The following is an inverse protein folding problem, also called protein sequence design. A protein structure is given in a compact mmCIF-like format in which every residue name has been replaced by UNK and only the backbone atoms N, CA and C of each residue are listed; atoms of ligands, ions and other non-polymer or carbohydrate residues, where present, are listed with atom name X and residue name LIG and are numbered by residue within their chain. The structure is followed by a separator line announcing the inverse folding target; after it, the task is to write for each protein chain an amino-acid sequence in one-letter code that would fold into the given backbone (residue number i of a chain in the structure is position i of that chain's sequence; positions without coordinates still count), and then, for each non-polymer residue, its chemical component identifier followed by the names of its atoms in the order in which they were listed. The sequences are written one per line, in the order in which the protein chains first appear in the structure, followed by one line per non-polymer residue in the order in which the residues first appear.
data_IF_557765443084
#
_entry.id   IF_557765443084
#
_cell.length_a   1.000
_cell.length_b   1.000
_cell.length_c   1.000
_cell.angle_alpha   90.00
_cell.angle_beta   90.00
_cell.angle_gamma   90.00
#
_symmetry.space_group_name_H-M   'P 1'
#
loop_
_entity.id
_entity.type
_entity.pdbx_description
1 polymer ?
#
# COMPACT_ATOMS: atom_id res chain seq x y z
N UNK A 1 13.73 -86.41 -20.83
CA UNK A 1 14.03 -85.89 -19.41
C UNK A 1 14.40 -84.56 -19.10
N UNK A 2 13.92 -83.80 -18.62
CA UNK A 2 13.86 -82.24 -17.94
C UNK A 2 14.46 -82.37 -16.17
N UNK A 3 15.97 -81.84 -16.52
CA UNK A 3 16.42 -80.95 -15.85
C UNK A 3 16.99 -79.76 -15.55
N UNK A 4 16.81 -79.14 -14.56
CA UNK A 4 16.96 -77.26 -15.01
C UNK A 4 17.98 -76.96 -15.23
N UNK A 5 18.72 -75.66 -16.25
CA UNK A 5 19.95 -75.23 -15.90
C UNK A 5 18.98 -73.63 -15.12
N UNK A 6 19.55 -73.44 -14.44
CA UNK A 6 19.29 -71.68 -13.63
C UNK A 6 20.07 -70.90 -15.19
N UNK A 7 19.54 -69.38 -15.30
CA UNK A 7 20.17 -68.74 -15.91
C UNK A 7 21.00 -68.14 -14.70
N UNK A 8 22.65 -68.03 -15.30
CA UNK A 8 23.56 -67.24 -14.67
C UNK A 8 23.25 -66.20 -15.19
N UNK A 9 22.88 -65.50 -13.40
CA UNK A 9 22.89 -63.77 -13.43
C UNK A 9 24.45 -63.27 -14.00
N UNK A 10 24.55 -62.68 -15.70
CA UNK A 10 25.83 -62.17 -15.33
C UNK A 10 25.82 -60.79 -14.70
N UNK A 11 26.84 -61.09 -14.08
CA UNK A 11 27.61 -60.11 -12.66
C UNK A 11 27.82 -58.78 -13.75
N UNK A 12 26.66 -57.63 -13.57
CA UNK A 12 27.41 -56.26 -14.22
C UNK A 12 28.58 -55.67 -13.39
N UNK A 13 29.66 -56.24 -13.75
CA UNK A 13 30.65 -55.50 -13.50
C UNK A 13 31.19 -53.99 -13.91
N UNK A 14 31.23 -52.93 -13.22
CA UNK A 14 31.23 -51.77 -13.74
C UNK A 14 30.10 -50.57 -13.15
N UNK A 15 29.06 -50.85 -12.03
CA UNK A 15 28.21 -50.36 -11.37
C UNK A 15 28.96 -49.79 -10.13
N UNK A 16 29.57 -48.55 -10.23
CA UNK A 16 30.52 -47.81 -8.92
C UNK A 16 29.09 -47.71 -7.58
N UNK A 17 28.70 -48.68 -6.72
CA UNK A 17 28.06 -48.35 -5.68
C UNK A 17 27.87 -46.96 -5.17
N UNK A 18 29.16 -46.42 -4.88
CA UNK A 18 29.17 -45.35 -4.12
C UNK A 18 28.30 -44.02 -5.17
N UNK A 19 28.88 -44.15 -6.22
CA UNK A 19 28.66 -43.56 -7.81
C UNK A 19 27.27 -42.88 -7.37
N UNK A 20 26.42 -44.56 -7.47
CA UNK A 20 24.96 -44.22 -7.62
C UNK A 20 24.52 -44.36 -6.65
N UNK A 21 24.93 -44.60 -5.34
CA UNK A 21 24.47 -44.05 -4.47
C UNK A 21 23.93 -42.32 -4.21
N UNK A 22 25.46 -41.67 -4.50
CA UNK A 22 25.30 -40.20 -4.44
C UNK A 22 24.08 -39.48 -5.28
N UNK A 23 24.58 -40.14 -6.76
CA UNK A 23 23.25 -40.17 -7.89
C UNK A 23 21.98 -39.87 -6.86
N UNK A 24 21.78 -40.82 -6.40
CA UNK A 24 20.43 -41.18 -6.07
C UNK A 24 20.07 -40.69 -4.50
N UNK A 25 21.19 -40.11 -3.61
CA UNK A 25 21.12 -39.05 -2.92
C UNK A 25 20.92 -38.13 -3.72
N UNK A 26 21.28 -37.40 -4.47
CA UNK A 26 21.52 -35.99 -5.04
C UNK A 26 20.06 -35.97 -5.57
N UNK A 27 19.49 -37.12 -6.55
CA UNK A 27 17.95 -36.78 -7.37
C UNK A 27 17.05 -36.72 -6.12
N UNK A 28 17.03 -37.80 -5.12
CA UNK A 28 16.08 -37.78 -3.96
C UNK A 28 15.98 -36.22 -3.02
N UNK A 29 17.36 -36.52 -2.99
CA UNK A 29 17.50 -34.61 -2.15
C UNK A 29 16.61 -33.38 -2.87
N UNK A 30 17.10 -33.30 -4.04
CA UNK A 30 16.34 -32.55 -5.58
C UNK A 30 14.43 -32.60 -5.64
N UNK A 31 14.34 -33.72 -5.57
CA UNK A 31 12.96 -34.23 -5.84
C UNK A 31 11.91 -34.26 -3.94
N UNK A 32 12.24 -33.99 -2.92
CA UNK A 32 12.54 -33.88 -1.85
C UNK A 32 12.43 -32.29 -1.15
N UNK A 33 13.00 -31.66 -2.08
CA UNK A 33 13.40 -30.00 -1.60
C UNK A 33 12.31 -29.37 -2.00
N UNK A 34 11.57 -29.84 -3.09
CA UNK A 34 10.29 -28.65 -3.98
C UNK A 34 9.00 -28.89 -3.57
N UNK A 35 8.22 -30.67 -3.69
CA UNK A 35 6.89 -30.63 -3.24
C UNK A 35 6.86 -30.46 -1.68
N UNK A 36 8.02 -31.02 -0.40
CA UNK A 36 8.06 -31.03 0.54
C UNK A 36 8.11 -29.71 1.14
N UNK A 37 8.69 -28.53 0.75
CA UNK A 37 8.82 -27.26 1.34
C UNK A 37 7.41 -26.97 0.51
N UNK A 38 7.10 -27.05 -0.65
CA UNK A 38 5.58 -26.32 -1.01
C UNK A 38 4.56 -27.18 -0.57
N UNK A 39 4.66 -28.46 0.23
CA UNK A 39 3.17 -29.08 0.92
C UNK A 39 3.46 -28.76 2.48
N UNK A 40 5.29 -28.50 2.93
CA UNK A 40 4.99 -27.80 4.15
C UNK A 40 4.60 -26.28 4.59
N UNK A 41 5.23 -25.18 3.78
CA UNK A 41 4.76 -23.76 3.33
C UNK A 41 2.99 -24.34 3.46
N UNK A 42 2.24 -25.07 2.56
CA UNK A 42 0.91 -25.09 2.19
C UNK A 42 0.12 -25.85 3.51
N UNK A 43 0.90 -26.60 4.03
CA UNK A 43 0.46 -27.42 5.30
C UNK A 43 0.84 -26.17 6.38
N UNK A 44 1.59 -26.05 6.63
CA UNK A 44 2.17 -24.77 8.01
C UNK A 44 1.11 -23.74 7.46
N UNK A 45 0.64 -23.20 6.57
CA UNK A 45 -0.38 -22.11 6.16
C UNK A 45 -1.78 -22.41 6.85
N UNK A 46 -2.02 -23.80 6.02
CA UNK A 46 -3.52 -24.14 6.53
C UNK A 46 -3.28 -24.84 8.09
N UNK A 47 -2.46 -25.37 8.91
CA UNK A 47 -2.76 -25.68 9.96
C UNK A 47 -2.47 -23.84 10.59
N UNK A 48 -1.21 -23.39 10.24
CA UNK A 48 -1.38 -21.80 11.04
C UNK A 48 -2.78 -20.96 11.33
N UNK A 49 -3.86 -21.22 9.66
CA UNK A 49 -4.89 -20.68 9.35
C UNK A 49 -5.96 -21.43 10.10
N UNK A 50 -5.73 -23.16 10.69
CA UNK A 50 -6.86 -23.18 11.46
C UNK A 50 -6.22 -23.06 13.03
N UNK A 51 -5.26 -23.12 13.22
CA UNK A 51 -5.01 -22.24 14.71
C UNK A 51 -5.05 -20.98 15.18
N UNK A 52 -5.34 -20.45 14.34
CA UNK A 52 -6.35 -18.87 14.23
C UNK A 52 -7.69 -19.00 14.39
N UNK A 53 -8.30 -20.10 13.89
CA UNK A 53 -9.94 -20.26 14.16
C UNK A 53 -9.97 -20.93 15.31
N UNK A 54 -8.94 -21.77 15.69
CA UNK A 54 -9.54 -22.67 17.05
C UNK A 54 -9.54 -22.19 18.68
N UNK A 55 -10.15 -20.58 18.94
CA UNK A 55 -10.79 -20.35 20.32
C UNK A 55 -12.10 -19.41 20.13
N UNK A 56 -12.27 -18.36 18.77
CA UNK A 56 -13.17 -17.83 19.01
C UNK A 56 -14.62 -18.59 19.01
N UNK A 57 -15.18 -18.40 20.61
CA UNK A 57 -16.26 -18.25 20.73
C UNK A 57 -17.06 -17.05 19.77
N UNK A 58 -18.33 -17.00 18.47
CA UNK A 58 -18.87 -16.17 18.10
C UNK A 58 -19.70 -15.56 19.20
N UNK A 59 -19.67 -15.59 20.55
CA UNK A 59 -20.25 -14.80 21.26
C UNK A 59 -19.40 -13.90 22.01
N UNK A 60 -18.55 -13.19 21.75
CA UNK A 60 -17.90 -12.30 22.53
C UNK A 60 -17.31 -11.60 21.49
N UNK A 61 -17.84 -10.65 21.16
CA UNK A 61 -17.79 -9.64 20.42
C UNK A 61 -16.01 -8.78 20.84
N UNK A 62 -15.26 -9.13 21.68
CA UNK A 62 -14.67 -8.13 22.02
C UNK A 62 -13.36 -9.10 21.86
N UNK A 63 -13.21 -10.53 21.69
CA UNK A 63 -12.17 -11.14 21.32
C UNK A 63 -12.16 -11.24 20.07
N UNK A 64 -13.21 -11.42 18.99
CA UNK A 64 -13.63 -11.21 17.34
C UNK A 64 -13.00 -10.05 17.18
N UNK A 65 -13.15 -8.89 17.78
CA UNK A 65 -12.01 -7.63 17.33
C UNK A 65 -11.12 -7.64 17.75
N UNK A 66 -10.34 -8.14 18.92
CA UNK A 66 -8.89 -8.36 19.34
C UNK A 66 -8.51 -9.18 18.09
N UNK A 67 -8.95 -10.30 17.70
CA UNK A 67 -8.62 -11.02 16.55
C UNK A 67 -8.68 -10.51 15.08
N UNK A 68 -9.32 -9.71 15.05
CA UNK A 68 -9.28 -9.12 13.40
C UNK A 68 -8.75 -8.36 13.29
N UNK A 69 -8.48 -7.51 14.28
CA UNK A 69 -7.57 -6.20 14.66
C UNK A 69 -5.76 -6.74 14.24
N UNK A 70 -5.72 -8.10 14.86
CA UNK A 70 -4.38 -8.62 14.27
C UNK A 70 -4.19 -9.23 13.58
N UNK A 71 -5.09 -9.51 12.50
CA UNK A 71 -4.88 -9.61 11.34
C UNK A 71 -4.88 -8.82 10.35
N UNK A 72 -5.36 -7.45 10.76
CA UNK A 72 -5.55 -6.56 10.10
C UNK A 72 -4.06 -5.78 10.02
N UNK A 73 -3.56 -5.75 11.05
CA UNK A 73 -1.70 -5.50 11.41
C UNK A 73 -0.88 -6.55 10.73
N UNK A 74 -1.32 -7.60 10.57
CA UNK A 74 -0.57 -8.69 9.89
C UNK A 74 -0.59 -8.39 8.38
N UNK A 75 -1.47 -8.41 7.86
CA UNK A 75 -1.83 -7.96 6.51
C UNK A 75 -1.52 -6.55 6.23
N UNK A 76 -1.56 -5.59 6.86
CA UNK A 76 -1.07 -4.28 6.69
C UNK A 76 0.83 -4.54 6.55
N UNK A 77 1.13 -5.05 7.54
CA UNK A 77 2.65 -5.61 7.58
C UNK A 77 3.22 -6.11 6.12
N UNK A 78 2.34 -7.17 5.89
CA UNK A 78 2.67 -7.77 5.11
C UNK A 78 2.76 -6.92 3.33
N UNK A 79 1.71 -6.29 3.20
CA UNK A 79 1.21 -4.94 2.15
C UNK A 79 2.34 -4.70 2.21
N UNK A 80 2.86 -3.91 3.08
CA UNK A 80 4.21 -2.68 3.41
C UNK A 80 5.11 -3.70 2.84
N UNK A 81 5.66 -4.96 2.91
CA UNK A 81 6.62 -6.08 2.75
C UNK A 81 6.85 -6.01 1.14
N UNK A 82 5.71 -6.33 0.91
CA UNK A 82 4.90 -6.31 -1.12
C UNK A 82 5.36 -4.63 -2.05
N UNK A 83 5.03 -4.17 -0.73
CA UNK A 83 5.12 -2.77 -1.68
C UNK A 83 6.21 -2.47 -2.48
N UNK A 84 6.36 -2.00 -3.93
CA UNK A 84 7.13 -1.36 -4.79
C UNK A 84 7.61 -0.06 -4.54
N UNK A 85 8.21 1.14 -3.53
CA UNK A 85 8.55 2.25 -3.97
C UNK A 85 8.41 2.81 -5.47
N UNK A 86 9.02 1.70 -6.69
CA UNK A 86 9.37 2.05 -7.72
C UNK A 86 8.43 1.65 -8.97
N UNK A 87 7.43 0.86 -8.15
CA UNK A 87 6.61 0.29 -9.32
C UNK A 87 5.61 1.57 -9.23
N UNK A 88 5.47 2.10 -10.72
CA UNK A 88 4.62 2.76 -11.39
C UNK A 88 3.17 1.97 -11.24
N UNK A 89 1.96 2.86 -10.52
CA UNK A 89 0.32 2.48 -11.08
C UNK A 89 0.66 3.38 -12.77
N UNK A 90 -0.07 2.04 -13.29
CA UNK A 90 -1.03 2.74 -14.70
C UNK A 90 -1.25 4.20 -14.92
N UNK A 91 -0.89 4.76 -16.28
CA UNK A 91 -1.19 5.84 -16.72
C UNK A 91 -2.13 5.85 -17.91
N UNK A 92 -2.68 6.44 -17.99
CA UNK A 92 -3.82 6.79 -19.07
C UNK A 92 -4.02 7.87 -19.92
N UNK A 93 -4.03 7.91 -21.04
CA UNK A 93 -4.74 9.24 -21.85
C UNK A 93 -5.97 10.12 -21.32
N UNK A 94 -6.17 11.23 -22.14
CA UNK A 94 -6.49 12.13 -21.59
C UNK A 94 -8.60 11.78 -22.10
N UNK A 95 -7.92 11.07 -23.39
CA UNK A 95 -9.63 9.73 -24.25
C UNK A 95 -10.23 9.29 -22.98
N UNK A 96 -9.15 8.61 -21.59
CA UNK A 96 -9.85 7.50 -20.33
C UNK A 96 -10.47 8.33 -19.33
N UNK A 97 -10.24 9.58 -19.59
CA UNK A 97 -10.94 10.18 -18.38
C UNK A 97 -12.17 10.43 -18.03
N UNK A 98 -12.91 10.05 -16.49
CA UNK A 98 -14.50 9.92 -16.37
C UNK A 98 -14.44 11.02 -16.38
N UNK A 99 -15.63 11.56 -17.04
CA UNK A 99 -16.35 12.93 -16.98
C UNK A 99 -18.02 12.74 -16.52
N UNK A 100 -18.39 13.29 -15.48
CA UNK A 100 -17.69 13.94 -13.87
C UNK A 100 -16.97 12.75 -13.94
N UNK A 101 -16.22 12.86 -12.49
CA UNK A 101 -15.30 12.06 -11.86
C UNK A 101 -16.45 12.37 -10.63
N UNK A 102 -16.18 10.85 -9.88
CA UNK A 102 -17.38 10.36 -9.26
C UNK A 102 -16.95 11.19 -7.43
N UNK A 103 -17.49 11.52 -6.70
CA UNK A 103 -17.46 12.93 -5.37
C UNK A 103 -17.21 11.31 -4.66
N UNK A 104 -16.29 11.66 -3.26
CA UNK A 104 -16.30 10.50 -2.29
C UNK A 104 -16.00 11.49 -0.98
N UNK A 105 -16.91 11.08 0.28
CA UNK A 105 -16.64 11.32 1.21
C UNK A 105 -17.13 10.47 2.13
N UNK A 106 -16.79 10.81 3.53
CA UNK A 106 -17.48 10.07 4.90
C UNK A 106 -18.91 11.11 5.02
N UNK A 107 -19.08 12.07 4.49
CA UNK A 107 -20.02 13.42 4.18
C UNK A 107 -20.32 13.29 3.18
N UNK A 108 -21.94 13.89 2.75
CA UNK A 108 -22.77 14.40 1.10
C UNK A 108 -21.84 15.52 0.59
N UNK A 109 -22.03 15.72 -0.67
CA UNK A 109 -21.90 16.74 -1.70
C UNK A 109 -21.87 18.25 -1.08
N UNK A 110 -23.29 18.20 -0.86
CA UNK A 110 -23.61 19.40 -0.09
C UNK A 110 -23.06 20.05 1.15
N UNK A 111 -22.11 18.96 2.03
CA UNK A 111 -21.36 19.42 3.03
C UNK A 111 -19.71 19.02 2.57
N UNK A 112 -19.41 19.46 1.55
CA UNK A 112 -17.97 19.89 0.85
C UNK A 112 -17.48 21.36 1.68
N UNK A 113 -15.97 21.36 2.54
CA UNK A 113 -16.02 22.46 2.82
C UNK A 113 -15.30 23.70 2.02
N UNK A 114 -15.47 24.53 1.97
CA UNK A 114 -14.87 25.68 1.47
C UNK A 114 -14.02 26.07 2.22
N UNK A 115 -12.69 26.17 1.43
CA UNK A 115 -11.07 26.54 2.46
C UNK A 115 -11.47 28.46 1.34
N UNK A 116 -10.90 29.07 2.22
CA UNK A 116 -10.52 30.61 1.60
C UNK A 116 -8.97 30.07 1.12
N UNK A 117 -8.97 30.30 -0.26
CA UNK A 117 -7.30 30.47 -0.76
C UNK A 117 -6.60 31.36 -0.95
N UNK A 118 -7.11 32.72 -0.03
CA UNK A 118 -6.21 34.21 0.13
C UNK A 118 -5.50 33.71 2.04
N UNK A 119 -6.59 33.21 2.52
CA UNK A 119 -5.71 32.86 3.76
C UNK A 119 -5.43 31.35 3.79
N UNK A 120 -4.82 30.48 3.30
CA UNK A 120 -4.70 29.13 3.68
C UNK A 120 -3.17 29.05 3.55
N UNK A 121 -3.50 27.99 4.65
CA UNK A 121 -1.42 27.97 4.90
C UNK A 121 -1.68 26.51 5.19
N UNK A 122 -0.33 25.86 5.07
CA UNK A 122 -0.28 24.72 5.14
C UNK A 122 0.58 24.80 6.40
N UNK A 123 0.29 23.87 7.42
CA UNK A 123 0.77 23.72 8.81
C UNK A 123 2.27 22.70 8.18
N UNK A 124 3.82 22.77 8.71
CA UNK A 124 4.13 21.51 8.30
C UNK A 124 5.13 21.38 9.79
N UNK A 125 5.14 20.43 10.17
CA UNK A 125 5.58 19.98 11.84
C UNK A 125 6.12 18.63 12.16
N UNK A 126 7.00 18.72 12.74
CA UNK A 126 7.38 17.10 13.02
C UNK A 126 8.93 17.11 12.72
N UNK A 127 9.40 15.63 12.19
CA UNK A 127 10.80 15.60 12.28
C UNK A 127 11.44 16.23 10.89
N UNK A 128 11.32 17.78 10.80
CA UNK A 128 11.10 18.63 9.36
C UNK A 128 12.08 19.79 10.02
N UNK A 129 13.31 20.27 9.13
CA UNK A 129 13.83 21.39 9.56
C UNK A 129 13.07 23.02 9.08
N UNK A 130 12.36 22.74 8.12
CA UNK A 130 11.47 24.25 7.73
C UNK A 130 10.38 23.73 7.71
N UNK A 131 9.66 24.26 9.06
CA UNK A 131 8.47 24.57 9.49
C UNK A 131 7.68 25.74 9.53
N UNK A 132 7.70 27.01 8.39
CA UNK A 132 7.05 28.00 8.09
C UNK A 132 5.53 27.38 7.32
N UNK A 133 4.66 28.22 7.91
CA UNK A 133 3.40 27.96 7.59
C UNK A 133 3.36 28.30 5.41
N UNK A 134 3.21 27.18 4.83
CA UNK A 134 3.35 27.39 3.19
C UNK A 134 2.05 27.60 2.73
N UNK A 135 2.05 28.80 2.35
CA UNK A 135 1.13 28.97 1.44
C UNK A 135 0.98 28.41 -0.09
N UNK A 136 -0.51 28.37 -0.71
CA UNK A 136 -0.74 28.32 -1.76
C UNK A 136 0.02 28.52 -3.37
N UNK A 137 0.56 30.23 -3.32
CA UNK A 137 1.56 30.70 -4.17
C UNK A 137 3.00 29.71 -4.12
N UNK A 138 3.18 29.61 -2.99
CA UNK A 138 4.82 28.78 -2.60
C UNK A 138 4.65 27.77 -3.34
N UNK A 139 3.36 26.92 -2.40
CA UNK A 139 3.31 25.31 -3.79
C UNK A 139 3.41 25.29 -5.39
N UNK A 140 2.40 26.60 -5.46
CA UNK A 140 2.55 26.54 -7.22
C UNK A 140 3.54 26.67 -7.53
N UNK A 141 4.28 27.38 -7.37
CA UNK A 141 5.90 27.92 -7.37
C UNK A 141 6.81 26.62 -7.16
N UNK A 142 6.61 25.77 -7.03
CA UNK A 142 7.18 25.06 -6.90
C UNK A 142 7.53 23.95 -8.67
N UNK A 143 8.15 22.92 -9.06
CA UNK A 143 7.74 22.21 -10.13
C UNK A 143 6.64 21.32 -9.97
N UNK A 144 5.83 21.60 -11.14
CA UNK A 144 4.36 21.01 -11.18
C UNK A 144 4.77 20.12 -11.92
N UNK A 145 4.00 18.55 -11.95
CA UNK A 145 3.83 17.27 -12.46
C UNK A 145 2.08 17.04 -12.99
N UNK A 146 2.02 16.74 -13.95
CA UNK A 146 0.57 16.20 -14.09
C UNK A 146 0.47 14.51 -14.06
N UNK A 147 -0.63 13.74 -13.74
CA UNK A 147 -0.45 12.38 -13.48
C UNK A 147 -2.25 12.19 -14.30
N UNK A 148 -2.48 11.33 -15.55
CA UNK A 148 -3.47 11.00 -15.83
C UNK A 148 -3.83 9.37 -14.94
N UNK A 149 -4.15 8.88 -14.27
CA UNK A 149 -3.86 7.93 -13.01
C UNK A 149 -5.66 7.06 -12.92
N UNK A 150 -5.86 6.06 -12.16
CA UNK A 150 -6.93 5.77 -11.59
C UNK A 150 -7.01 5.41 -10.45
N UNK A 151 -8.23 6.49 -9.79
CA UNK A 151 -8.54 6.38 -8.26
C UNK A 151 -9.51 5.26 -8.18
N UNK A 152 -9.15 4.23 -7.17
CA UNK A 152 -10.06 2.90 -6.91
C UNK A 152 -10.67 3.34 -5.45
N UNK A 153 -11.65 3.19 -5.49
CA UNK A 153 -12.54 3.45 -4.20
C UNK A 153 -12.78 1.81 -3.55
N UNK A 154 -12.80 2.10 -2.46
CA UNK A 154 -13.64 0.94 -1.30
C UNK A 154 -14.73 0.75 -1.29
N UNK A 155 -15.21 1.53 -2.00
CA UNK A 155 -16.79 1.49 -2.24
C UNK A 155 -17.28 0.47 -3.53
N UNK A 156 -16.46 0.34 -4.04
CA UNK A 156 -16.07 -0.68 -4.92
C UNK A 156 -16.04 0.18 -6.89
N UNK A 157 -16.18 0.90 -6.83
CA UNK A 157 -15.91 1.71 -8.30
C UNK A 157 -14.37 2.09 -8.03
N UNK A 158 -14.17 2.47 -9.51
CA UNK A 158 -13.10 3.32 -10.07
C UNK A 158 -13.13 4.33 -11.00
N UNK A 159 -12.31 5.35 -11.27
CA UNK A 159 -12.44 6.55 -12.04
C UNK A 159 -10.96 6.89 -12.31
N UNK A 160 -10.85 7.18 -13.66
CA UNK A 160 -9.82 7.95 -14.62
C UNK A 160 -9.60 9.45 -13.94
N UNK A 161 -8.43 9.59 -13.45
CA UNK A 161 -8.96 11.41 -13.70
C UNK A 161 -7.33 11.83 -13.61
N UNK A 162 -7.23 12.78 -14.35
CA UNK A 162 -6.04 14.17 -14.91
C UNK A 162 -5.86 15.17 -13.45
N UNK A 163 -4.86 14.69 -12.85
CA UNK A 163 -4.07 15.06 -10.86
C UNK A 163 -2.99 16.18 -11.65
N UNK A 164 -3.12 17.13 -11.13
CA UNK A 164 -1.50 18.40 -10.99
C UNK A 164 -1.38 18.90 -10.01
N UNK A 165 0.15 18.73 -9.90
CA UNK A 165 0.59 19.12 -8.41
C UNK A 165 1.87 18.72 -8.20
N UNK A 166 2.38 19.08 -6.88
CA UNK A 166 4.16 19.09 -6.78
C UNK A 166 4.16 17.73 -6.20
N UNK A 167 5.43 16.87 -6.65
CA UNK A 167 5.66 15.78 -6.49
C UNK A 167 5.69 15.65 -4.53
N UNK A 168 5.48 14.86 -4.05
CA UNK A 168 5.66 14.72 -2.75
C UNK A 168 6.60 14.99 -1.57
N UNK A 169 7.56 13.29 -2.68
CA UNK A 169 8.98 13.70 -2.51
C UNK A 169 10.17 14.35 -2.29
N UNK A 170 9.75 15.90 -3.61
CA UNK A 170 10.38 16.75 -4.04
C UNK A 170 9.61 18.11 -3.04
N UNK A 171 8.76 18.22 -2.26
CA UNK A 171 8.29 19.04 -1.44
C UNK A 171 8.84 18.25 0.11
N UNK A 172 8.82 17.09 0.49
CA UNK A 172 9.44 16.56 1.46
C UNK A 172 11.12 16.59 1.46
N UNK A 173 11.87 16.61 0.59
CA UNK A 173 13.36 17.02 0.24
C UNK A 173 13.38 18.53 0.42
N UNK A 174 12.65 19.16 0.01
CA UNK A 174 12.64 20.87 -0.14
C UNK A 174 12.67 21.40 1.78
N UNK A 175 11.71 20.63 2.01
CA UNK A 175 11.10 21.28 3.44
C UNK A 175 12.19 20.78 4.58
N UNK A 176 13.71 19.93 4.05
CA UNK A 176 14.12 19.11 4.62
C UNK A 176 13.67 18.10 5.74
N UNK A 177 12.66 17.13 4.94
CA UNK A 177 12.15 16.24 5.80
C UNK A 177 13.20 15.27 6.14
N UNK A 178 12.86 14.71 7.65
CA UNK A 178 14.16 13.57 7.99
C UNK A 178 12.95 11.93 7.21
N UNK A 179 13.83 11.87 5.97
CA UNK A 179 13.15 10.43 4.65
C UNK A 179 13.50 9.35 5.66
N UNK A 180 14.14 9.17 6.86
CA UNK A 180 14.35 7.90 7.11
C UNK A 180 13.23 7.62 8.36
N UNK A 181 12.45 8.81 8.79
CA UNK A 181 11.13 8.64 9.31
C UNK A 181 10.09 7.86 8.80
N UNK A 182 9.54 6.72 9.96
CA UNK A 182 8.29 6.17 9.42
C UNK A 182 6.92 6.38 8.67
N UNK A 183 6.55 7.37 9.11
CA UNK A 183 5.46 8.06 8.78
C UNK A 183 5.03 9.36 7.99
N UNK A 184 4.08 9.84 7.96
CA UNK A 184 4.03 11.22 7.35
C UNK A 184 2.09 10.85 7.50
N UNK A 185 2.02 12.03 8.40
CA UNK A 185 0.43 12.39 8.88
C UNK A 185 0.05 13.68 8.48
N UNK A 186 -1.07 13.86 8.12
CA UNK A 186 -2.09 14.55 7.87
C UNK A 186 -3.42 14.89 8.65
N UNK A 187 -3.57 16.36 8.79
CA UNK A 187 -4.94 16.55 9.51
C UNK A 187 -5.80 18.02 7.91
N UNK A 188 -6.84 17.49 8.11
CA UNK A 188 -7.87 18.10 7.27
C UNK A 188 -8.93 19.30 7.65
N UNK A 189 -9.34 19.82 6.83
CA UNK A 189 -10.28 20.78 7.04
C UNK A 189 -11.90 20.26 7.44
N UNK A 190 -11.99 19.19 6.82
CA UNK A 190 -13.48 18.75 7.32
C UNK A 190 -13.29 17.20 8.24
N UNK A 191 -12.19 17.85 9.38
CA UNK A 191 -12.00 17.08 10.78
C UNK A 191 -11.57 15.82 10.28
N UNK A 192 -11.31 15.13 8.46
CA UNK A 192 -10.64 13.89 8.65
C UNK A 192 -8.85 14.10 8.56
N UNK A 193 -8.80 13.09 8.80
CA UNK A 193 -7.16 12.47 9.52
C UNK A 193 -6.26 11.28 8.99
N UNK A 194 -5.57 10.92 8.48
CA UNK A 194 -4.88 9.70 8.07
C UNK A 194 -3.12 9.85 8.31
N UNK A 195 -2.72 8.98 7.96
CA UNK A 195 -1.27 8.76 7.89
C UNK A 195 -0.55 7.90 6.96
N UNK A 196 0.14 7.70 6.36
CA UNK A 196 1.18 6.86 5.30
C UNK A 196 2.60 6.71 6.15
N UNK A 197 2.85 5.67 4.70
CA UNK A 197 4.18 5.05 5.28
C UNK A 197 5.36 6.09 4.43
N UNK A 198 6.72 6.14 4.52
CA UNK A 198 7.47 7.25 4.16
C UNK A 198 7.90 6.69 2.64
N UNK A 199 7.85 5.48 2.15
CA UNK A 199 8.03 5.33 0.98
C UNK A 199 6.85 5.46 -0.09
N UNK A 200 5.78 5.38 0.80
CA UNK A 200 4.62 5.75 -0.27
C UNK A 200 4.33 7.63 -0.34
N UNK A 201 4.84 7.84 0.65
CA UNK A 201 4.84 9.48 0.53
C UNK A 201 6.56 10.08 -0.30
N UNK A 202 7.45 9.53 -0.36
CA UNK A 202 8.25 9.16 -1.51
C UNK A 202 7.99 8.83 -2.76
N UNK A 203 6.94 7.79 -2.94
CA UNK A 203 6.82 7.35 -4.22
C UNK A 203 6.26 8.60 -5.66
N UNK A 204 7.03 8.09 -6.67
CA UNK A 204 7.13 8.97 -7.70
C UNK A 204 5.64 9.45 -8.30
N UNK A 205 4.89 8.75 -7.75
CA UNK A 205 3.44 9.07 -8.24
C UNK A 205 2.59 10.46 -7.19
N UNK A 206 2.76 9.98 -6.19
CA UNK A 206 2.47 10.86 -5.31
C UNK A 206 2.52 12.32 -4.97
N UNK A 207 1.34 13.00 -5.23
CA UNK A 207 1.34 14.41 -5.03
C UNK A 207 0.84 15.04 -4.30
N UNK A 208 1.03 16.15 -3.88
CA UNK A 208 0.47 16.97 -3.31
C UNK A 208 -0.06 17.97 -4.66
N UNK A 209 -1.31 17.68 -4.39
CA UNK A 209 -2.42 17.60 -5.88
C UNK A 209 -2.66 18.73 -5.72
N UNK A 210 -2.80 19.94 -6.49
CA UNK A 210 -3.16 21.29 -6.77
C UNK A 210 -4.40 21.53 -7.70
N UNK A 211 -4.38 20.86 -8.72
CA UNK A 211 -5.16 20.77 -10.25
C UNK A 211 -5.90 19.77 -10.37
N UNK A 212 -7.13 19.92 -11.38
CA UNK A 212 -7.99 18.61 -11.84
C UNK A 212 -8.28 18.82 -13.30
N UNK A 213 -7.95 18.04 -14.30
CA UNK A 213 -8.38 18.25 -15.54
C UNK A 213 -7.42 19.72 -15.89
N UNK A 214 -6.68 20.16 -15.58
CA UNK A 214 -6.25 21.62 -16.08
C UNK A 214 -6.53 22.23 -15.32
N UNK A 215 -7.50 22.17 -14.48
CA UNK A 215 -7.93 23.55 -13.77
C UNK A 215 -7.71 23.70 -12.15
N UNK A 216 -7.62 24.41 -11.68
CA UNK A 216 -7.29 24.16 -10.02
C UNK A 216 -8.45 23.33 -9.40
N UNK A 217 -8.10 22.52 -8.39
CA UNK A 217 -8.93 21.43 -7.90
C UNK A 217 -10.02 22.11 -7.41
N UNK A 218 -11.52 21.80 -7.56
CA UNK A 218 -12.44 22.26 -7.46
C UNK A 218 -12.85 21.70 -5.51
N UNK A 219 -13.52 22.37 -4.85
CA UNK A 219 -13.50 21.88 -3.05
C UNK A 219 -14.41 20.54 -3.00
N UNK A 220 -15.26 19.76 -4.01
CA UNK A 220 -15.57 18.23 -4.06
C UNK A 220 -14.21 17.27 -4.11
N UNK A 221 -13.35 18.10 -4.49
CA UNK A 221 -11.93 16.89 -4.84
C UNK A 221 -11.12 17.36 -4.31
N UNK A 222 -11.26 18.50 -2.94
CA UNK A 222 -10.30 18.73 -2.01
C UNK A 222 -9.64 20.20 -1.81
N UNK A 223 -10.35 20.68 -2.57
CA UNK A 223 -9.46 22.45 -2.59
C UNK A 223 -9.56 22.90 -1.17
N UNK A 224 -8.15 23.31 -1.18
CA UNK A 224 -7.31 23.91 -2.13
C UNK A 224 -6.17 22.71 -2.54
N UNK A 225 -5.77 22.21 -1.68
CA UNK A 225 -5.27 20.77 -1.45
C UNK A 225 -6.05 19.56 -1.09
N UNK A 226 -5.40 18.55 -2.00
CA UNK A 226 -5.46 16.97 -1.70
C UNK A 226 -4.19 16.26 -1.77
N UNK A 227 -3.86 15.23 -1.25
CA UNK A 227 -2.94 14.18 -1.52
C UNK A 227 -3.32 13.53 -2.67
N UNK A 228 -2.65 12.89 -3.25
CA UNK A 228 -2.80 11.70 -4.60
C UNK A 228 -2.16 10.71 -4.28
N UNK A 229 -2.49 9.55 -4.04
CA UNK A 229 -1.30 8.32 -4.27
C UNK A 229 -2.29 7.17 -4.81
N UNK A 230 -1.55 7.28 -6.53
CA UNK A 230 -2.50 6.13 -7.45
C UNK A 230 -2.22 4.48 -6.78
N UNK A 231 -1.37 4.10 -6.02
CA UNK A 231 -0.72 3.33 -5.53
C UNK A 231 -1.76 2.68 -3.84
N UNK A 232 -2.50 3.37 -3.57
CA UNK A 232 -3.42 3.66 -3.04
C UNK A 232 -5.11 4.00 -3.36
N UNK A 233 -5.75 3.07 -1.91
CA UNK A 233 -7.21 3.42 -2.41
C UNK A 233 -7.46 4.72 -1.65
N UNK A 234 -8.90 5.11 -2.23
CA UNK A 234 -9.11 6.05 -1.72
C UNK A 234 -9.40 7.21 -0.87
N UNK A 235 -9.68 5.82 0.10
CA UNK A 235 -9.55 6.85 1.52
C UNK A 235 -8.54 7.14 1.89
N UNK A 236 -7.43 7.11 1.57
CA UNK A 236 -5.91 6.97 1.95
C UNK A 236 -5.67 8.27 1.16
N UNK A 237 -6.31 8.96 0.25
CA UNK A 237 -6.23 10.15 -0.35
C UNK A 237 -6.85 11.32 0.25
N UNK A 238 -6.25 12.02 1.32
CA UNK A 238 -6.82 12.26 1.71
C UNK A 238 -6.92 14.59 1.30
N UNK A 239 -8.17 14.52 1.12
CA UNK A 239 -8.73 15.96 0.67
C UNK A 239 -8.55 17.08 1.75
N UNK A 240 -8.58 18.90 1.38
CA UNK A 240 -8.46 19.18 2.41
C UNK A 240 -6.79 20.16 3.26
N UNK A 241 -6.37 19.10 2.86
CA UNK A 241 -4.88 19.07 3.87
C UNK A 241 -4.89 20.49 4.17
N UNK A 242 -4.54 20.32 6.07
CA UNK A 242 -4.44 21.99 6.21
C UNK A 242 -2.80 21.91 7.28
N UNK A 243 -2.39 20.43 7.63
CA UNK A 243 -1.66 19.87 8.89
C UNK A 243 -1.35 18.24 8.23
N UNK A 244 0.51 18.74 7.78
CA UNK A 244 1.11 17.90 7.97
C UNK A 244 2.46 17.45 8.85
N UNK A 245 3.10 16.28 9.08
CA UNK A 245 3.52 15.79 10.40
C UNK A 245 4.73 14.86 9.74
N UNK A 246 5.96 15.09 9.85
CA UNK A 246 6.77 13.85 10.15
C UNK A 246 7.35 12.88 11.29
N UNK A 247 6.87 12.10 11.39
CA UNK A 247 7.31 11.42 12.54
C UNK A 247 7.44 9.63 12.57
N UNK A 248 8.08 9.19 13.51
CA UNK A 248 8.16 7.47 14.17
C UNK A 248 7.43 6.90 14.49
N UNK A 249 5.95 7.97 14.95
CA UNK A 249 5.05 7.18 16.02
C UNK A 249 3.87 7.23 15.08
N UNK A 250 2.97 5.86 14.72
CA UNK A 250 2.08 5.43 14.44
C UNK A 250 0.80 6.49 14.88
N UNK A 251 0.20 7.50 13.69
CA UNK A 251 -0.59 8.22 14.23
C UNK A 251 -2.02 7.49 13.98
N UNK A 252 -2.44 6.30 13.04
CA UNK A 252 -3.68 5.67 12.77
C UNK A 252 -4.18 6.88 11.60
N UNK A 253 -5.77 6.59 11.20
CA UNK A 253 -6.52 7.15 10.40
C UNK A 253 -7.66 7.51 10.73
N UNK A 254 -8.64 8.10 10.52
CA UNK A 254 -10.10 8.26 10.46
C UNK A 254 -10.80 6.93 10.11
N UNK A 255 -10.45 6.10 9.00
CA UNK A 255 -11.01 4.59 8.64
C UNK A 255 -10.33 3.70 9.23
N UNK A 256 -9.09 3.60 9.99
CA UNK A 256 -8.44 2.60 10.48
C UNK A 256 -9.42 2.70 12.53
N UNK A 257 -9.76 4.04 12.25
CA UNK A 257 -10.30 3.62 13.74
C UNK A 257 -11.53 3.42 13.96
N UNK A 258 -12.17 3.20 12.59
CA UNK A 258 -13.27 2.06 12.02
C UNK A 258 -12.93 0.77 11.59
N UNK A 259 -12.33 0.25 11.84
CA UNK A 259 -11.15 -1.10 11.76
C UNK A 259 -10.58 -1.33 10.01
N UNK A 260 -10.78 -0.34 9.21
CA UNK A 260 -10.05 -0.61 7.64
C UNK A 260 -8.86 -0.77 8.35
N UNK A 261 -8.40 -1.10 7.21
CA UNK A 261 -6.85 -1.21 7.53
C UNK A 261 -6.28 -0.46 6.97
N UNK A 262 -4.75 -0.10 7.67
CA UNK A 262 -4.12 0.88 7.35
C UNK A 262 -3.09 1.38 6.19
N UNK A 263 -2.62 0.23 5.86
CA UNK A 263 -1.65 0.34 4.46
C UNK A 263 -2.95 0.59 3.30
N UNK A 264 -3.79 0.20 3.09
CA UNK A 264 -4.81 0.03 2.51
C UNK A 264 -4.48 0.53 0.58
N UNK A 265 -3.61 -0.59 0.32
CA UNK A 265 -3.15 -0.43 -1.21
C UNK A 265 -2.08 -1.05 -1.34
N UNK A 266 -1.47 -1.14 -2.38
CA UNK A 266 -0.08 -1.92 -2.77
C UNK A 266 0.28 -1.51 -4.18
#
# INVERSE_FOLDING_TARGET
MKIFKAPTLARVTGIDGDAVLHEARTLIAKKLDQPSRRAFMQRSLTLGGLSLLTGCSISDNTQVEAALTKISRFNDKVQGLIFSPTQLAPTYTEAEITRPFPFNAYYGENEVREVDEASYKLEVTGMVADRHAWTLAELRAMPQHDQITRHICVEGWSAIGKWGGVRFADFLRHIGADTTAKYVGFKCADDYYTSIDMPTALHPQTLLTLSYDGQPLPPKYGFPMKLRMPTKLGYKNPKHIKAMFVTNTYSGGYWEDQGYNWFGGS
#
